data_IF_998400133298
#
_entry.id   IF_998400133298
#
_cell.length_a   1.000
_cell.length_b   1.000
_cell.length_c   1.000
_cell.angle_alpha   90.00
_cell.angle_beta   90.00
_cell.angle_gamma   90.00
#
_symmetry.space_group_name_H-M   'P 1'
#
loop_
_entity.id
_entity.type
_entity.pdbx_description
1 polymer ?
#
# COMPACT_ATOMS: atom_id res chain seq x y z
N UNK A 1 -1.64 4.17 28.81
CA UNK A 1 -2.43 4.45 27.68
C UNK A 1 -2.46 3.44 26.30
N UNK A 2 -3.55 3.09 26.11
CA UNK A 2 -3.40 1.92 25.46
C UNK A 2 -2.86 2.04 23.64
N UNK A 3 -1.96 1.54 23.17
CA UNK A 3 -1.89 1.80 21.53
C UNK A 3 -3.30 1.93 20.41
N UNK A 4 -2.70 3.15 19.64
CA UNK A 4 -4.29 2.99 18.73
C UNK A 4 -4.10 1.28 17.79
N UNK A 5 -5.17 1.04 17.26
CA UNK A 5 -5.36 -0.25 16.72
C UNK A 5 -4.96 0.52 15.34
N UNK A 6 -4.79 0.84 14.84
CA UNK A 6 -4.68 1.27 13.01
C UNK A 6 -3.57 2.79 12.81
N UNK A 7 -2.73 2.26 12.54
CA UNK A 7 -1.91 3.27 12.44
C UNK A 7 -2.50 3.73 10.37
N UNK A 8 -2.23 4.76 9.98
CA UNK A 8 -2.56 5.46 8.48
C UNK A 8 -1.26 6.59 8.29
N UNK A 9 -0.12 5.92 7.31
CA UNK A 9 0.89 6.89 7.25
C UNK A 9 0.53 7.27 5.34
N UNK A 10 0.32 8.68 5.23
CA UNK A 10 -0.26 9.61 3.86
C UNK A 10 1.61 10.49 3.80
N UNK A 11 1.75 9.94 2.57
CA UNK A 11 3.39 11.10 2.46
C UNK A 11 2.77 12.06 0.89
N UNK A 12 3.76 12.93 0.94
CA UNK A 12 3.30 13.73 -0.05
C UNK A 12 3.07 13.39 -1.45
N UNK A 13 3.61 11.97 -1.44
CA UNK A 13 3.96 11.18 -2.84
C UNK A 13 3.40 10.11 -2.73
N UNK A 14 4.10 8.80 -2.81
CA UNK A 14 3.85 7.40 -2.69
C UNK A 14 4.98 6.99 -1.83
N UNK A 15 4.41 6.00 -0.48
CA UNK A 15 4.92 5.59 0.32
C UNK A 15 5.42 3.84 -0.39
N UNK A 16 4.98 3.54 -1.28
CA UNK A 16 5.97 1.92 -1.67
C UNK A 16 6.73 2.56 -2.68
N UNK A 17 7.07 3.97 -3.27
CA UNK A 17 8.27 4.41 -3.79
C UNK A 17 9.74 4.61 -3.19
N UNK A 18 10.61 3.71 -3.45
CA UNK A 18 12.03 3.48 -3.00
C UNK A 18 12.57 5.37 -3.03
N UNK A 19 12.36 5.68 -3.79
CA UNK A 19 12.66 7.11 -3.79
C UNK A 19 12.25 7.87 -2.40
N UNK A 20 11.47 7.94 -2.01
CA UNK A 20 10.69 8.76 -1.09
C UNK A 20 10.60 7.54 0.23
N UNK A 21 10.26 6.54 -0.02
CA UNK A 21 9.94 5.42 1.42
C UNK A 21 11.08 4.55 0.93
N UNK A 22 12.73 4.02 1.07
CA UNK A 22 13.60 3.35 1.05
C UNK A 22 13.18 2.02 1.92
N UNK A 23 13.56 0.99 1.22
CA UNK A 23 13.02 -0.41 1.93
C UNK A 23 13.51 -1.06 3.33
N UNK A 24 15.02 0.16 3.89
CA UNK A 24 14.63 0.15 5.37
C UNK A 24 14.01 0.78 6.31
N UNK A 25 13.98 2.02 5.32
CA UNK A 25 12.90 3.04 6.01
C UNK A 25 11.60 2.09 6.06
N UNK A 26 11.12 1.57 5.20
CA UNK A 26 9.45 0.49 4.85
C UNK A 26 9.48 -0.66 6.39
N UNK A 27 10.45 -1.31 6.40
CA UNK A 27 11.14 -2.47 6.99
C UNK A 27 10.94 -1.98 8.99
N UNK A 28 11.78 -0.82 8.98
CA UNK A 28 12.15 0.02 10.03
C UNK A 28 10.66 0.37 10.65
N UNK A 29 9.58 0.39 9.96
CA UNK A 29 8.39 1.15 10.25
C UNK A 29 7.58 -0.08 10.56
N UNK A 30 7.31 -1.01 9.68
CA UNK A 30 6.80 -2.52 9.96
C UNK A 30 7.45 -3.18 11.03
N UNK A 31 8.68 -3.08 11.68
CA UNK A 31 9.23 -3.56 13.08
C UNK A 31 8.21 -2.80 14.16
N UNK A 32 8.87 -1.43 13.77
CA UNK A 32 8.01 -0.40 14.93
C UNK A 32 6.46 -0.43 15.25
N UNK A 33 6.09 -1.24 14.48
CA UNK A 33 4.18 -1.36 14.31
C UNK A 33 4.10 -2.65 14.24
N UNK A 34 5.03 -3.56 14.42
CA UNK A 34 4.89 -4.98 14.59
C UNK A 34 3.64 -5.64 15.73
N UNK A 35 3.56 -4.65 16.89
CA UNK A 35 2.46 -5.11 18.08
C UNK A 35 1.18 -4.88 17.41
N UNK A 36 0.85 -4.10 16.37
CA UNK A 36 -0.34 -3.59 15.26
C UNK A 36 -1.32 -4.70 14.65
N UNK A 37 -2.28 -4.51 14.71
CA UNK A 37 -3.32 -5.64 13.45
C UNK A 37 -3.58 -5.34 12.38
N UNK A 38 -3.18 -3.40 11.66
CA UNK A 38 -3.53 -3.35 11.15
C UNK A 38 -2.65 -2.06 10.62
N UNK A 39 -2.13 -1.57 9.31
CA UNK A 39 -1.80 -0.30 8.44
C UNK A 39 -2.27 0.15 7.52
N UNK A 40 -2.41 1.72 6.90
CA UNK A 40 -2.65 1.83 5.71
C UNK A 40 -1.79 2.39 5.28
N UNK A 41 -1.17 2.16 3.71
CA UNK A 41 0.02 3.44 3.26
C UNK A 41 -0.85 3.73 1.81
N UNK A 42 -0.42 5.31 2.04
CA UNK A 42 -0.72 5.70 0.66
C UNK A 42 0.07 5.57 -0.66
N UNK A 43 -0.40 5.46 -1.76
CA UNK A 43 0.62 5.00 -2.96
C UNK A 43 0.13 5.44 -4.35
N UNK A 44 0.82 5.46 -5.43
CA UNK A 44 0.65 5.69 -6.40
C UNK A 44 0.40 4.24 -6.87
N UNK A 45 -0.33 3.66 -7.89
CA UNK A 45 -0.74 2.56 -8.50
C UNK A 45 0.61 1.49 -8.95
N UNK A 46 1.61 2.42 -9.80
CA UNK A 46 3.09 1.84 -10.29
C UNK A 46 3.67 1.28 -9.28
N UNK A 47 3.93 1.66 -7.45
CA UNK A 47 4.66 1.40 -6.95
C UNK A 47 4.32 0.13 -6.21
N UNK A 48 2.76 -0.35 -6.55
CA UNK A 48 2.37 -1.72 -5.54
C UNK A 48 2.78 -2.25 -6.15
N UNK A 49 3.79 -3.53 -5.56
CA UNK A 49 4.25 -4.70 -5.50
C UNK A 49 4.35 -5.32 -4.32
N UNK A 50 3.93 -6.90 -4.79
CA UNK A 50 3.35 -7.54 -4.00
C UNK A 50 4.84 -7.58 -2.49
N UNK A 51 6.06 -8.06 -3.16
CA UNK A 51 7.01 -7.93 -2.09
C UNK A 51 7.10 -6.73 -1.07
N UNK A 52 6.88 -5.60 -2.07
CA UNK A 52 6.61 -4.23 -0.57
C UNK A 52 5.91 -4.20 0.35
N UNK A 53 4.38 -4.88 0.24
CA UNK A 53 3.58 -5.18 0.98
C UNK A 53 3.67 -6.16 2.06
N UNK A 54 4.81 -6.98 1.44
CA UNK A 54 5.01 -8.40 2.04
C UNK A 54 6.11 -7.71 3.31
N UNK A 55 6.61 -7.23 3.58
CA UNK A 55 7.48 -6.15 4.50
C UNK A 55 6.52 -5.80 5.91
N UNK A 56 5.78 -5.82 6.04
CA UNK A 56 4.26 -5.72 6.75
C UNK A 56 3.67 -6.98 7.34
N UNK A 57 3.35 -7.54 6.08
CA UNK A 57 2.74 -8.92 6.29
C UNK A 57 3.12 -10.35 6.99
N UNK A 58 4.50 -10.01 6.69
CA UNK A 58 5.52 -10.69 7.04
C UNK A 58 5.79 -10.58 8.76
N UNK A 59 4.96 -9.25 9.23
CA UNK A 59 4.77 -9.31 11.28
C UNK A 59 3.24 -9.19 11.53
N UNK A 60 2.59 -10.01 10.77
CA UNK A 60 1.56 -10.36 10.87
C UNK A 60 0.13 -8.64 10.87
N UNK A 61 0.79 -7.96 10.09
CA UNK A 61 -0.02 -6.70 10.00
C UNK A 61 -1.24 -6.77 8.55
N UNK A 62 -2.08 -6.60 9.13
CA UNK A 62 -3.09 -6.58 8.22
C UNK A 62 -2.73 -5.26 6.86
N UNK A 63 -2.65 -4.89 5.47
CA UNK A 63 -1.95 -3.75 5.27
C UNK A 63 -3.20 -3.28 3.81
N UNK A 64 -3.53 -2.58 4.15
CA UNK A 64 -4.46 -1.90 2.90
C UNK A 64 -3.36 -0.88 2.21
N UNK A 65 -3.55 -0.52 1.33
CA UNK A 65 -2.77 0.25 -0.08
C UNK A 65 -4.37 1.37 -0.34
N UNK A 66 -3.57 2.33 -0.19
CA UNK A 66 -4.70 3.38 -0.42
C UNK A 66 -4.08 3.74 -1.83
N UNK A 67 -4.63 4.35 -3.02
CA UNK A 67 -4.94 4.57 -4.03
C UNK A 67 -5.18 5.81 -4.44
N UNK A 68 -4.57 7.09 -4.19
CA UNK A 68 -5.42 8.17 -4.99
C UNK A 68 -6.27 8.04 -6.37
N UNK A 69 -7.30 7.15 -6.54
CA UNK A 69 -7.51 6.91 -8.00
C UNK A 69 -8.33 8.65 -8.61
N UNK A 70 -9.32 8.98 -7.85
CA UNK A 70 -10.00 10.12 -7.73
C UNK A 70 -10.71 10.51 -9.04
N UNK A 71 -11.16 9.71 -10.23
CA UNK A 71 -11.68 9.08 -10.86
C UNK A 71 -12.20 8.10 -11.84
N UNK A 72 -12.87 7.02 -11.99
CA UNK A 72 -12.71 5.77 -12.85
C UNK A 72 -12.84 6.70 -14.52
N UNK A 73 -12.63 7.17 -14.89
CA UNK A 73 -12.59 8.27 -16.41
C UNK A 73 -11.30 8.92 -16.77
N UNK A 74 -10.53 8.17 -17.25
CA UNK A 74 -9.22 8.48 -17.86
C UNK A 74 -9.15 9.80 -18.56
N UNK A 75 -9.69 9.93 -18.90
CA UNK A 75 -10.07 11.59 -19.61
C UNK A 75 -10.10 12.54 -18.25
N UNK A 76 -10.82 12.67 -17.40
CA UNK A 76 -11.28 13.47 -15.96
C UNK A 76 -9.92 13.44 -15.44
N UNK A 77 -9.34 12.02 -15.40
CA UNK A 77 -8.36 11.60 -14.11
C UNK A 77 -7.08 12.30 -15.26
N UNK A 78 -6.66 12.43 -16.20
CA UNK A 78 -5.74 13.26 -16.87
C UNK A 78 -5.76 14.51 -17.19
N UNK A 79 -7.33 15.22 -17.94
CA UNK A 79 -7.64 16.74 -18.33
C UNK A 79 -7.55 16.96 -17.22
N UNK A 80 -8.25 16.66 -16.28
CA UNK A 80 -8.90 17.76 -15.02
C UNK A 80 -8.19 17.64 -13.95
N UNK A 81 -7.83 15.96 -13.64
CA UNK A 81 -7.28 16.37 -12.36
C UNK A 81 -5.72 15.90 -12.12
N UNK A 82 -5.14 15.81 -13.55
CA UNK A 82 -3.61 16.18 -13.73
C UNK A 82 -3.49 14.76 -13.02
N UNK A 83 -3.75 13.42 -13.41
CA UNK A 83 -2.92 12.38 -12.63
C UNK A 83 -2.18 11.38 -14.08
N UNK A 84 -1.18 10.97 -13.50
CA UNK A 84 -0.34 10.38 -15.05
C UNK A 84 -1.06 8.99 -15.46
N UNK A 85 -1.74 8.62 -14.91
CA UNK A 85 -1.55 6.69 -14.88
C UNK A 85 -3.05 6.47 -15.35
N UNK A 86 -3.54 5.20 -16.03
CA UNK A 86 -4.66 4.62 -16.53
C UNK A 86 -5.46 3.86 -15.21
N UNK A 87 -7.10 3.88 -15.42
CA UNK A 87 -7.78 3.35 -14.87
C UNK A 87 -7.34 1.86 -14.92
N UNK A 88 -6.89 1.24 -15.92
CA UNK A 88 -5.98 -0.47 -16.00
C UNK A 88 -4.56 -0.60 -14.80
N UNK A 89 -4.09 0.79 -14.63
CA UNK A 89 -2.67 0.58 -13.51
C UNK A 89 -3.43 0.80 -12.32
N UNK A 90 -4.62 1.36 -11.70
CA UNK A 90 -5.40 1.12 -10.70
C UNK A 90 -5.55 -0.44 -10.88
N UNK A 91 -6.27 -0.94 -11.62
CA UNK A 91 -6.75 -2.60 -11.65
C UNK A 91 -5.36 -3.42 -11.63
N UNK A 92 -4.28 -3.05 -11.66
CA UNK A 92 -3.41 -4.02 -11.99
C UNK A 92 -2.96 -3.71 -10.28
N UNK A 93 -2.88 -3.12 -9.72
CA UNK A 93 -2.30 -2.44 -8.70
C UNK A 93 -3.14 -3.05 -7.03
N UNK A 94 -4.48 -3.32 -7.50
CA UNK A 94 -5.42 -3.65 -6.96
C UNK A 94 -5.02 -5.36 -6.87
N UNK A 95 -4.91 -5.91 -8.17
CA UNK A 95 -4.69 -7.31 -8.51
C UNK A 95 -3.13 -7.86 -7.74
N UNK A 96 -2.10 -6.71 -7.56
CA UNK A 96 -0.59 -6.98 -6.66
C UNK A 96 -0.88 -7.15 -5.43
N UNK A 97 -2.18 -6.23 -4.77
CA UNK A 97 -2.37 -6.09 -3.52
C UNK A 97 -3.17 -7.32 -3.22
N UNK A 98 -4.16 -7.80 -3.72
CA UNK A 98 -4.81 -8.79 -3.55
C UNK A 98 -3.73 -10.14 -3.63
N UNK A 99 -3.14 -10.41 -4.55
CA UNK A 99 -2.35 -11.69 -4.24
C UNK A 99 -1.48 -11.49 -3.49
N UNK A 100 -0.81 -10.28 -2.77
CA UNK A 100 -0.08 -10.01 -1.31
C UNK A 100 -0.67 -10.88 -0.28
N UNK A 101 -2.46 -10.96 -0.18
CA UNK A 101 -3.10 -11.14 0.78
C UNK A 101 -3.50 -12.13 0.77
N UNK A 102 -3.47 -13.26 -0.77
CA UNK A 102 -3.66 -14.47 -1.00
C UNK A 102 -2.57 -15.13 -0.48
N UNK A 103 -1.76 -15.06 -0.30
CA UNK A 103 0.16 -15.37 0.13
C UNK A 103 0.34 -15.05 1.62
N UNK A 104 0.07 -14.10 1.92
CA UNK A 104 -0.28 -13.89 3.73
C UNK A 104 -1.13 -14.71 4.49
N UNK A 105 -2.22 -15.24 3.57
CA UNK A 105 -3.61 -15.82 4.46
C UNK A 105 -2.52 -17.34 4.38
N UNK A 106 -2.36 -17.95 3.11
CA UNK A 106 -1.61 -19.07 2.92
C UNK A 106 -0.71 -19.06 4.26
N UNK A 107 0.24 -18.48 4.73
CA UNK A 107 1.50 -18.24 5.26
C UNK A 107 0.78 -18.96 6.79
N UNK A 108 -0.30 -17.71 6.96
CA UNK A 108 -1.00 -18.20 8.67
C UNK A 108 -1.85 -19.13 8.85
N UNK A 109 -2.05 -20.20 7.62
CA UNK A 109 -2.85 -20.95 7.65
C UNK A 109 -4.37 -20.68 7.69
N UNK A 110 -4.93 -19.78 7.07
CA UNK A 110 -6.65 -19.64 6.84
C UNK A 110 -6.72 -19.90 5.86
#
# INVERSE_FOLDING_TARGET
>A
EEPAELIKIYTSGSFLDEREVPAETRRAIAETFADRDRIVVESLPDFVEREKIADFADHGIATDVAVGLETATDRVRHDCVNKYFDFADFEAACAEAAAADDEFDADVGI
#
